data_IF_484309362320
#
_entry.id   IF_484309362320
#
_cell.length_a   1.000
_cell.length_b   1.000
_cell.length_c   1.000
_cell.angle_alpha   90.00
_cell.angle_beta   90.00
_cell.angle_gamma   90.00
#
_symmetry.space_group_name_H-M   'P 1'
#
loop_
_entity.id
_entity.type
_entity.pdbx_description
1 polymer ?
#
# COMPACT_ATOMS: atom_id res chain seq x y z
N UNK A 1 -15.36 14.73 -18.08
CA UNK A 1 -14.41 15.08 -18.68
C UNK A 1 -14.65 16.38 -20.07
N UNK A 2 -13.75 17.26 -20.29
CA UNK A 2 -14.36 18.11 -21.43
C UNK A 2 -13.59 18.03 -22.31
N UNK A 3 -14.14 18.78 -23.76
CA UNK A 3 -12.82 18.59 -24.74
C UNK A 3 -11.29 19.55 -24.27
N UNK A 4 -11.19 20.90 -23.98
CA UNK A 4 -10.15 21.07 -23.98
C UNK A 4 -8.98 20.26 -22.63
N UNK A 5 -9.65 19.52 -22.02
CA UNK A 5 -8.96 18.69 -20.93
C UNK A 5 -8.33 17.19 -21.87
N UNK A 6 -9.36 16.63 -22.62
CA UNK A 6 -9.08 16.14 -23.85
C UNK A 6 -7.23 16.03 -24.67
N UNK A 7 -8.05 18.13 -25.14
CA UNK A 7 -6.57 18.30 -26.25
C UNK A 7 -5.35 18.28 -25.25
N UNK A 8 -5.43 18.78 -23.64
CA UNK A 8 -4.32 18.88 -23.00
C UNK A 8 -3.57 17.46 -22.99
N UNK A 9 -4.68 16.37 -22.50
CA UNK A 9 -3.88 15.27 -22.89
C UNK A 9 -3.25 14.25 -23.76
N UNK A 10 -3.31 14.97 -24.96
CA UNK A 10 -2.74 14.51 -26.31
C UNK A 10 -1.60 15.40 -26.19
N UNK A 11 -1.52 16.08 -26.02
CA UNK A 11 -0.51 16.91 -26.30
C UNK A 11 0.50 16.46 -25.22
N UNK A 12 0.21 16.19 -24.39
CA UNK A 12 1.31 15.28 -23.10
C UNK A 12 1.60 14.01 -22.91
N UNK A 13 0.85 13.41 -24.19
CA UNK A 13 0.84 11.67 -24.35
C UNK A 13 0.33 11.03 -23.84
N UNK A 14 0.65 9.87 -23.49
CA UNK A 14 0.28 8.53 -22.56
C UNK A 14 1.40 8.72 -21.68
N UNK A 15 0.92 8.14 -20.46
CA UNK A 15 1.97 7.88 -19.58
C UNK A 15 1.13 7.19 -18.10
N UNK A 16 1.12 7.01 -17.18
CA UNK A 16 0.84 5.79 -16.21
C UNK A 16 -0.47 6.18 -15.62
N UNK A 17 -1.27 6.98 -16.34
CA UNK A 17 -2.27 7.32 -15.66
C UNK A 17 -3.30 7.38 -17.12
N UNK A 18 -2.88 7.54 -18.14
CA UNK A 18 -3.38 7.99 -19.37
C UNK A 18 -2.84 7.02 -20.07
N UNK A 19 -3.90 6.38 -21.19
CA UNK A 19 -3.47 5.47 -22.22
C UNK A 19 -4.64 5.89 -23.65
N UNK A 20 -4.24 5.85 -24.94
CA UNK A 20 -4.61 6.16 -26.22
C UNK A 20 -4.96 4.33 -26.69
N UNK A 21 -6.04 4.41 -27.33
CA UNK A 21 -6.76 3.82 -28.13
C UNK A 21 -7.26 4.20 -29.85
N UNK A 22 -7.12 3.73 -30.76
CA UNK A 22 -7.66 4.01 -31.69
C UNK A 22 -9.25 3.21 -31.84
N UNK A 23 -8.98 2.06 -31.35
CA UNK A 23 -10.11 0.85 -31.32
C UNK A 23 -10.30 -0.13 -30.41
N UNK A 24 -10.97 -0.87 -29.95
CA UNK A 24 -11.24 -1.72 -29.02
C UNK A 24 -11.91 -2.66 -30.02
N UNK A 25 -10.60 -4.09 -29.99
CA UNK A 25 -11.49 -5.14 -30.53
C UNK A 25 -11.23 -6.43 -29.96
N UNK A 26 -10.52 -6.52 -29.12
CA UNK A 26 -10.49 -7.73 -28.90
C UNK A 26 -10.09 -7.65 -26.92
N UNK A 27 -11.20 -8.76 -26.46
CA UNK A 27 -10.89 -8.09 -24.80
C UNK A 27 -9.27 -8.90 -24.34
N UNK A 28 -9.05 -9.95 -24.65
CA UNK A 28 -7.82 -10.24 -24.09
C UNK A 28 -6.65 -9.04 -24.11
N UNK A 29 -6.74 -7.96 -25.13
CA UNK A 29 -6.06 -6.93 -25.16
C UNK A 29 -6.43 -5.87 -23.96
N UNK A 30 -7.56 -5.37 -23.90
CA UNK A 30 -8.22 -4.75 -23.00
C UNK A 30 -8.34 -4.94 -21.66
N UNK A 31 -8.49 -6.44 -20.87
CA UNK A 31 -8.12 -6.83 -19.94
C UNK A 31 -6.66 -6.37 -19.70
N UNK A 32 -5.70 -6.75 -19.74
CA UNK A 32 -4.60 -6.23 -18.83
C UNK A 32 -4.48 -4.53 -19.18
N UNK A 33 -4.92 -3.86 -19.55
CA UNK A 33 -4.77 -2.56 -19.46
C UNK A 33 -5.99 -2.09 -18.15
N UNK A 34 -6.75 -2.58 -17.76
CA UNK A 34 -8.10 -2.46 -16.61
C UNK A 34 -7.50 -2.68 -15.53
N UNK A 35 -6.68 -3.75 -15.69
CA UNK A 35 -6.15 -4.54 -14.48
C UNK A 35 -5.00 -3.61 -14.29
N UNK A 36 -3.92 -3.42 -15.36
CA UNK A 36 -3.13 -2.38 -14.60
C UNK A 36 -3.19 -1.10 -13.94
N UNK A 37 -4.74 -0.83 -14.87
CA UNK A 37 -4.71 1.03 -13.57
C UNK A 37 -5.71 0.45 -12.64
N UNK A 38 -6.47 -0.38 -12.61
CA UNK A 38 -6.93 -1.29 -11.38
C UNK A 38 -5.69 -1.37 -10.27
N UNK A 39 -4.79 -1.89 -10.45
CA UNK A 39 -3.66 -2.35 -9.81
C UNK A 39 -2.61 -1.38 -9.40
N UNK A 40 -3.13 -0.53 -9.75
CA UNK A 40 -2.03 0.91 -10.27
C UNK A 40 -2.61 2.18 -9.63
N UNK A 41 -1.68 3.88 -9.83
CA UNK A 41 -3.12 4.80 -9.17
C UNK A 41 -4.52 5.05 -10.41
N UNK A 42 -5.08 3.84 -11.03
CA UNK A 42 -6.25 4.53 -11.88
C UNK A 42 -5.41 4.83 -13.17
N UNK A 43 -6.47 5.37 -14.05
CA UNK A 43 -6.25 6.20 -14.96
C UNK A 43 -7.58 6.14 -16.06
N UNK A 44 -7.16 6.40 -17.54
CA UNK A 44 -7.80 7.15 -18.03
C UNK A 44 -8.05 6.52 -19.73
N UNK A 45 -8.56 5.48 -20.35
CA UNK A 45 -8.51 4.74 -21.50
C UNK A 45 -9.14 5.61 -22.88
N UNK A 46 -8.61 6.42 -23.57
CA UNK A 46 -8.94 7.12 -24.32
C UNK A 46 -8.99 6.81 -25.63
N UNK A 47 -10.38 6.35 -25.93
CA UNK A 47 -10.48 5.59 -27.82
C UNK A 47 -10.70 6.55 -28.59
N UNK A 48 -10.18 6.78 -29.49
CA UNK A 48 -10.43 7.38 -30.68
C UNK A 48 -9.54 8.69 -31.35
N UNK A 49 -8.14 8.21 -30.66
CA UNK A 49 -6.90 9.05 -30.77
C UNK A 49 -5.96 7.69 -30.91
N UNK A 50 -5.18 8.05 -31.69
CA UNK A 50 -3.84 7.36 -32.43
C UNK A 50 -2.89 6.82 -31.10
N UNK A 51 -2.39 6.05 -30.85
CA UNK A 51 -1.95 5.95 -29.60
C UNK A 51 -0.42 6.57 -29.41
N UNK A 52 0.37 6.66 -31.20
CA UNK A 52 1.65 7.09 -31.22
C UNK A 52 1.77 8.37 -31.51
N UNK A 53 0.98 9.65 -31.98
CA UNK A 53 0.71 10.35 -32.67
C UNK A 53 0.18 11.42 -31.67
N UNK A 54 -0.66 11.22 -30.58
CA UNK A 54 -1.93 11.37 -30.06
C UNK A 54 -3.03 12.10 -31.22
N UNK A 55 -3.43 12.05 -32.28
CA UNK A 55 -4.13 12.64 -33.31
C UNK A 55 -5.43 12.34 -32.41
N UNK A 56 -6.25 13.37 -32.66
CA UNK A 56 -8.09 12.70 -32.40
C UNK A 56 -8.14 12.23 -34.19
N UNK A 57 -8.53 11.07 -33.97
CA UNK A 57 -9.14 10.25 -35.31
C UNK A 57 -10.88 10.47 -35.39
N UNK A 58 -11.03 10.23 -34.04
CA UNK A 58 -12.68 10.12 -33.48
C UNK A 58 -13.23 8.64 -33.72
N UNK A 59 -14.46 8.25 -33.38
CA UNK A 59 -15.51 7.44 -33.86
C UNK A 59 -16.62 7.79 -33.69
N UNK A 60 -17.69 6.63 -34.54
CA UNK A 60 -18.61 7.26 -34.68
C UNK A 60 -19.44 6.87 -33.02
N UNK A 61 -20.71 7.73 -33.02
CA UNK A 61 -21.43 7.58 -32.09
C UNK A 61 -22.05 6.05 -31.24
N UNK A 62 -21.92 5.41 -32.83
CA UNK A 62 -22.50 4.00 -33.10
C UNK A 62 -21.41 2.80 -32.27
N UNK A 63 -20.07 3.27 -32.30
CA UNK A 63 -18.46 3.03 -32.46
C UNK A 63 -18.69 2.93 -30.66
N UNK A 64 -18.51 4.17 -29.95
CA UNK A 64 -18.79 4.44 -28.87
C UNK A 64 -19.66 3.81 -27.80
N UNK A 65 -20.71 3.72 -28.09
CA UNK A 65 -21.44 2.94 -27.54
C UNK A 65 -21.31 1.06 -27.33
N UNK A 66 -21.04 0.90 -28.92
CA UNK A 66 -20.72 -0.50 -28.81
C UNK A 66 -19.22 -1.09 -27.50
N UNK A 67 -18.18 0.05 -28.32
CA UNK A 67 -17.20 0.03 -26.99
C UNK A 67 -17.40 0.16 -26.15
N UNK A 68 -18.29 0.89 -25.36
CA UNK A 68 -18.86 1.06 -23.97
C UNK A 68 -19.37 -0.17 -23.29
N UNK A 69 -20.02 -0.78 -24.24
CA UNK A 69 -20.84 -2.28 -23.89
C UNK A 69 -19.80 -3.73 -23.50
N UNK A 70 -18.54 -3.30 -24.76
CA UNK A 70 -17.74 -4.29 -24.53
C UNK A 70 -16.57 -4.36 -23.57
N UNK A 71 -16.69 -2.85 -22.77
CA UNK A 71 -15.41 -2.30 -21.93
C UNK A 71 -15.91 -3.04 -20.68
N UNK A 72 -17.50 -2.85 -19.96
CA UNK A 72 -18.01 -3.54 -19.24
C UNK A 72 -18.47 -4.94 -19.17
N UNK A 73 -18.76 -5.51 -20.44
CA UNK A 73 -18.68 -7.34 -20.19
C UNK A 73 -17.16 -7.65 -20.00
N UNK A 74 -15.84 -6.62 -20.60
CA UNK A 74 -14.68 -7.29 -20.11
C UNK A 74 -14.23 -7.02 -18.56
N UNK A 75 -14.84 -5.86 -17.90
CA UNK A 75 -14.76 -5.79 -16.38
C UNK A 75 -15.62 -6.56 -16.00
N UNK A 76 -16.38 -7.37 -16.23
CA UNK A 76 -17.03 -7.94 -15.33
C UNK A 76 -16.40 -9.68 -15.20
N UNK A 77 -16.14 -9.75 -16.53
CA UNK A 77 -16.03 -11.46 -17.08
C UNK A 77 -14.69 -11.75 -17.32
N UNK A 78 -13.96 -10.51 -17.53
CA UNK A 78 -12.36 -10.45 -17.90
C UNK A 78 -11.28 -10.59 -16.94
N UNK A 79 -12.25 -9.46 -15.60
CA UNK A 79 -11.49 -9.03 -14.75
C UNK A 79 -12.09 -9.55 -13.08
N UNK A 80 -11.00 -9.71 -12.43
CA UNK A 80 -10.75 -10.50 -11.29
C UNK A 80 -10.23 -9.75 -9.97
N UNK A 81 -10.38 -9.12 -8.79
CA UNK A 81 -12.02 -9.36 -8.87
C UNK A 81 -13.03 -8.31 -9.67
N UNK A 82 -13.82 -7.82 -10.17
CA UNK A 82 -14.89 -7.04 -10.81
C UNK A 82 -14.46 -5.66 -10.22
N UNK A 83 -14.34 -4.83 -11.75
CA UNK A 83 -14.22 -3.30 -11.35
C UNK A 83 -15.11 -2.76 -11.98
N UNK A 84 -15.40 -1.45 -11.65
CA UNK A 84 -16.36 -0.45 -11.65
C UNK A 84 -15.50 0.63 -12.61
N UNK A 85 -16.31 1.10 -13.62
CA UNK A 85 -15.98 1.71 -14.94
C UNK A 85 -16.74 2.92 -14.94
N UNK A 86 -16.45 3.95 -15.27
CA UNK A 86 -16.93 5.30 -16.00
C UNK A 86 -17.22 5.63 -17.17
N UNK A 87 -17.96 5.22 -18.29
CA UNK A 87 -17.83 5.80 -19.55
C UNK A 87 -18.48 7.20 -20.06
N UNK A 88 -17.89 8.23 -20.49
CA UNK A 88 -18.21 9.25 -20.70
C UNK A 88 -17.71 9.64 -23.00
N UNK A 89 -18.67 9.96 -23.10
CA UNK A 89 -18.65 10.37 -24.77
C UNK A 89 -18.25 11.84 -24.86
N UNK A 90 -16.86 12.34 -25.49
CA UNK A 90 -16.67 13.41 -25.55
C UNK A 90 -16.73 13.76 -27.10
N UNK A 91 -17.38 15.23 -27.53
CA UNK A 91 -16.93 15.75 -28.79
C UNK A 91 -16.04 16.75 -28.71
N UNK A 92 -15.06 16.20 -29.41
CA UNK A 92 -13.54 17.27 -29.66
C UNK A 92 -13.08 17.87 -31.35
N UNK A 93 -13.71 19.08 -31.19
CA UNK A 93 -13.55 19.28 -32.30
C UNK A 93 -14.41 18.32 -33.90
N UNK A 94 -16.03 18.83 -33.27
CA UNK A 94 -16.49 17.74 -34.22
C UNK A 94 -15.98 16.42 -34.50
N UNK A 95 -15.25 15.93 -33.66
CA UNK A 95 -14.85 14.34 -33.31
C UNK A 95 -15.70 13.75 -32.40
N UNK A 96 -15.94 12.42 -32.26
CA UNK A 96 -16.08 11.50 -30.80
C UNK A 96 -15.31 10.90 -30.33
N UNK A 97 -14.81 10.87 -29.21
CA UNK A 97 -14.38 10.24 -28.29
C UNK A 97 -15.10 9.63 -26.97
N UNK A 98 -14.68 7.92 -26.59
CA UNK A 98 -15.11 7.87 -25.54
C UNK A 98 -13.65 7.44 -24.44
N UNK A 99 -13.70 8.28 -23.42
CA UNK A 99 -13.10 8.37 -22.22
C UNK A 99 -13.75 7.28 -20.92
N UNK A 100 -12.97 6.38 -20.82
CA UNK A 100 -13.32 5.31 -19.65
C UNK A 100 -12.46 5.32 -18.20
N UNK A 101 -13.24 5.86 -17.92
CA UNK A 101 -12.11 5.99 -16.33
C UNK A 101 -11.92 4.70 -15.05
N UNK A 102 -10.84 4.55 -14.92
CA UNK A 102 -10.57 3.42 -14.51
C UNK A 102 -10.35 3.83 -12.74
N UNK A 103 -10.67 3.66 -11.81
CA UNK A 103 -10.67 3.85 -10.49
C UNK A 103 -9.35 2.79 -10.36
N UNK A 104 -8.49 3.66 -8.74
CA UNK A 104 -7.61 3.17 -8.38
C UNK A 104 -8.48 2.04 -7.73
N UNK A 105 -7.99 0.54 -8.07
CA UNK A 105 -8.44 -0.73 -6.88
C UNK A 105 -8.54 -1.16 -5.44
N UNK A 106 -9.39 -1.17 -5.15
CA UNK A 106 -8.99 -1.31 -3.36
C UNK A 106 -9.20 -2.97 -2.96
N UNK A 107 -9.18 -3.75 -3.68
CA UNK A 107 -9.31 -5.11 -3.79
C UNK A 107 -8.02 -6.10 -4.58
N UNK A 108 -6.91 -5.20 -4.27
CA UNK A 108 -5.94 -5.50 -5.06
C UNK A 108 -5.01 -6.88 -4.37
N UNK A 109 -4.87 -7.78 -5.46
CA UNK A 109 -4.17 -7.59 -6.68
C UNK A 109 -5.24 -8.22 -7.27
N UNK A 110 -6.22 -7.22 -8.76
CA UNK A 110 -6.80 -7.44 -9.25
C UNK A 110 -5.92 -8.45 -10.67
N UNK A 111 -6.39 -9.33 -11.31
CA UNK A 111 -5.87 -10.03 -12.75
C UNK A 111 -6.79 -10.48 -13.68
N UNK A 112 -6.36 -10.41 -14.94
CA UNK A 112 -6.87 -11.01 -15.67
C UNK A 112 -7.42 -12.04 -15.96
N UNK A 113 -8.13 -12.72 -16.68
CA UNK A 113 -8.96 -14.16 -16.74
C UNK A 113 -7.76 -15.17 -16.98
N UNK A 114 -6.78 -15.17 -17.47
CA UNK A 114 -5.61 -15.99 -17.07
C UNK A 114 -4.63 -16.31 -16.20
N UNK A 115 -5.40 -15.33 -15.29
CA UNK A 115 -4.36 -15.20 -13.45
C UNK A 115 -3.57 -14.14 -13.68
N UNK A 116 -3.39 -13.44 -14.54
CA UNK A 116 -1.99 -12.94 -14.54
C UNK A 116 -2.03 -11.69 -13.89
N UNK A 117 -1.31 -10.21 -12.85
CA UNK A 117 -1.51 -9.41 -12.40
C UNK A 117 -0.72 -8.69 -13.38
N UNK A 118 -1.04 -7.28 -13.25
CA UNK A 118 -0.55 -6.12 -14.49
C UNK A 118 -0.60 -5.08 -13.73
N UNK A 119 0.18 -4.25 -14.19
CA UNK A 119 0.65 -2.57 -13.23
C UNK A 119 1.31 -1.83 -14.63
N UNK A 120 0.87 -0.84 -14.09
CA UNK A 120 1.38 0.22 -15.28
C UNK A 120 3.12 0.57 -14.57
N UNK A 121 3.78 0.50 -15.58
CA UNK A 121 5.17 1.16 -15.81
C UNK A 121 5.23 2.15 -16.53
N UNK A 122 5.60 3.30 -15.99
CA UNK A 122 5.39 5.13 -17.11
C UNK A 122 3.72 4.41 -18.20
N UNK A 123 4.35 4.38 -19.15
CA UNK A 123 3.02 4.65 -20.49
C UNK A 123 2.46 3.07 -20.41
N UNK A 124 3.11 2.29 -20.51
CA UNK A 124 2.79 1.03 -20.49
C UNK A 124 2.78 -0.10 -19.51
N UNK A 125 2.38 -0.95 -19.19
CA UNK A 125 1.74 -2.14 -18.60
C UNK A 125 3.10 -3.13 -18.83
N UNK A 126 3.29 -3.65 -17.32
CA UNK A 126 4.13 -4.98 -17.22
C UNK A 126 2.97 -5.73 -16.32
N UNK A 127 3.73 -7.24 -16.59
CA UNK A 127 3.18 -8.53 -15.96
C UNK A 127 3.83 -8.78 -14.68
N UNK A 128 3.41 -8.50 -13.67
CA UNK A 128 4.39 -8.89 -12.09
C UNK A 128 4.01 -10.61 -12.13
N UNK A 129 5.43 -11.14 -11.72
CA UNK A 129 5.80 -12.20 -10.95
C UNK A 129 6.40 -12.51 -10.15
N UNK A 130 7.25 -11.38 -9.22
CA UNK A 130 7.86 -11.62 -8.37
C UNK A 130 6.91 -11.57 -6.92
N UNK A 131 7.02 -12.60 -6.30
CA UNK A 131 6.44 -12.65 -4.69
C UNK A 131 6.36 -11.80 -3.89
N UNK A 132 7.42 -10.94 -4.00
CA UNK A 132 7.07 -9.52 -3.03
C UNK A 132 6.40 -8.27 -3.87
N UNK A 133 5.93 -8.20 -5.26
CA UNK A 133 5.35 -7.07 -5.66
C UNK A 133 4.27 -7.85 -5.70
N UNK A 134 3.49 -8.70 -5.63
CA UNK A 134 2.63 -9.49 -5.43
C UNK A 134 1.73 -9.34 -4.11
N UNK A 135 2.77 -9.45 -2.97
CA UNK A 135 2.84 -9.57 -1.49
C UNK A 135 2.11 -7.73 -1.23
N UNK A 136 3.19 -6.85 -1.83
CA UNK A 136 3.04 -5.33 -1.98
C UNK A 136 1.39 -5.41 -2.07
N UNK A 137 1.08 -5.91 -3.39
CA UNK A 137 -0.38 -5.15 -3.64
C UNK A 137 -1.75 -5.72 -2.68
N UNK A 138 -1.30 -6.76 -2.06
CA UNK A 138 -2.30 -7.32 -0.93
C UNK A 138 -1.97 -6.63 0.23
N UNK A 139 -0.97 -6.17 0.36
CA UNK A 139 -0.97 -5.14 1.85
C UNK A 139 -1.51 -3.27 1.50
N UNK A 140 -1.25 -2.98 0.03
CA UNK A 140 -1.54 -2.05 -0.26
C UNK A 140 -3.49 -2.18 -0.07
N UNK A 141 -3.71 -3.25 -0.52
CA UNK A 141 -5.31 -3.40 -0.16
C UNK A 141 -5.89 -3.51 1.05
N UNK A 142 -5.03 -3.72 2.31
CA UNK A 142 -5.70 -4.18 3.35
C UNK A 142 -5.95 -5.44 3.43
N UNK A 143 -5.73 -6.25 2.59
CA UNK A 143 -6.16 -7.37 2.47
C UNK A 143 -5.01 -8.88 2.88
N UNK A 144 -4.02 -8.10 3.14
CA UNK A 144 -2.97 -9.30 3.99
C UNK A 144 -2.37 -7.52 5.47
N UNK A 145 -2.26 -8.13 6.56
CA UNK A 145 -2.56 -7.34 7.32
C UNK A 145 -0.96 -8.66 8.02
N UNK A 146 -0.03 -8.41 7.95
CA UNK A 146 0.90 -8.89 8.58
C UNK A 146 0.95 -8.85 10.31
N UNK A 147 0.96 -7.41 10.49
CA UNK A 147 0.37 -7.13 12.05
C UNK A 147 -0.29 -8.29 12.91
N UNK A 148 -1.26 -8.93 12.30
CA UNK A 148 -2.21 -9.47 12.90
C UNK A 148 -2.03 -11.01 12.60
N UNK A 149 -1.29 -11.42 12.23
CA UNK A 149 -0.59 -12.80 11.90
C UNK A 149 -0.22 -13.15 13.50
N UNK A 150 0.04 -14.53 13.52
CA UNK A 150 0.07 -15.17 14.75
C UNK A 150 1.71 -15.62 14.69
N UNK A 151 2.33 -15.04 15.40
CA UNK A 151 3.85 -15.22 15.74
C UNK A 151 4.30 -17.02 15.69
N UNK A 152 4.76 -17.83 15.33
CA UNK A 152 4.92 -19.27 15.88
C UNK A 152 5.73 -19.41 17.49
N UNK A 153 5.22 -20.25 17.81
CA UNK A 153 5.77 -20.75 19.23
C UNK A 153 5.40 -19.97 20.15
N UNK A 154 4.54 -18.66 20.30
CA UNK A 154 4.26 -18.16 21.30
C UNK A 154 3.06 -17.99 21.42
N UNK A 155 2.47 -18.26 23.17
CA UNK A 155 1.49 -18.14 23.89
C UNK A 155 1.08 -16.86 24.88
N UNK A 156 0.01 -16.94 25.23
CA UNK A 156 -0.23 -15.83 26.41
C UNK A 156 0.56 -15.54 27.01
N UNK A 157 1.63 -16.33 27.76
CA UNK A 157 2.93 -16.35 28.55
C UNK A 157 3.74 -15.45 28.36
N UNK A 158 3.79 -15.04 27.11
CA UNK A 158 5.07 -14.24 26.33
C UNK A 158 4.49 -12.91 26.37
N UNK A 159 3.30 -12.46 26.73
CA UNK A 159 3.20 -11.70 27.24
C UNK A 159 3.76 -10.98 28.41
N UNK A 160 3.70 -9.46 28.41
CA UNK A 160 3.84 -8.84 29.90
C UNK A 160 2.41 -8.20 30.24
N UNK A 161 2.44 -8.77 31.19
CA UNK A 161 0.81 -8.10 31.71
C UNK A 161 1.02 -6.99 32.40
N UNK A 162 2.06 -6.82 32.95
CA UNK A 162 2.72 -5.17 33.80
C UNK A 162 2.28 -4.21 32.49
N UNK A 163 2.96 -3.85 31.12
CA UNK A 163 2.85 -3.49 30.04
C UNK A 163 0.90 -3.11 29.41
N UNK A 164 0.99 -4.66 29.30
CA UNK A 164 -0.89 -4.94 28.99
C UNK A 164 -1.74 -3.70 30.01
N UNK A 165 -1.73 -4.26 31.19
CA UNK A 165 -2.58 -3.29 32.05
C UNK A 165 -1.95 -1.96 32.28
N UNK A 166 -0.88 -1.38 31.89
CA UNK A 166 -0.68 0.11 32.04
C UNK A 166 -1.80 0.48 30.82
N UNK A 167 -1.12 -0.21 29.45
CA UNK A 167 -1.81 0.74 28.08
C UNK A 167 -3.36 0.17 28.36
N UNK A 168 -4.51 -0.90 28.98
CA UNK A 168 -5.34 -1.00 28.68
C UNK A 168 -6.28 -0.05 29.80
N UNK A 169 -5.05 0.73 31.27
CA UNK A 169 -6.23 1.49 32.19
C UNK A 169 -5.78 2.71 31.90
N UNK A 170 -4.64 2.86 31.06
CA UNK A 170 -4.67 4.15 30.13
C UNK A 170 -5.84 4.63 29.32
N UNK A 171 -6.19 3.85 28.21
CA UNK A 171 -7.35 3.95 27.45
C UNK A 171 -8.78 3.82 27.70
N UNK A 172 -8.73 2.70 28.46
CA UNK A 172 -10.39 2.10 28.67
C UNK A 172 -10.58 2.73 30.05
N UNK A 173 -9.82 3.15 31.10
CA UNK A 173 -9.84 3.70 32.85
C UNK A 173 -10.10 2.53 33.70
N UNK A 174 -9.99 1.43 32.96
CA UNK A 174 -10.55 0.09 33.69
C UNK A 174 -9.04 -0.78 33.65
N UNK A 175 -8.87 -1.84 34.78
CA UNK A 175 -7.83 -3.18 34.50
C UNK A 175 -8.35 -4.03 33.51
N UNK A 176 -7.72 -5.23 33.31
CA UNK A 176 -8.25 -6.29 32.42
C UNK A 176 -8.81 -6.76 32.88
N UNK A 177 -8.84 -7.10 34.43
CA UNK A 177 -9.73 -8.14 35.34
C UNK A 177 -11.30 -7.58 35.47
N UNK A 178 -11.29 -6.46 35.42
CA UNK A 178 -12.67 -5.64 35.29
C UNK A 178 -13.75 -5.76 34.13
N UNK A 179 -13.00 -6.19 33.14
CA UNK A 179 -13.93 -6.75 31.91
C UNK A 179 -14.72 -7.54 31.76
N UNK A 180 -14.90 -8.22 32.85
CA UNK A 180 -15.90 -9.68 32.93
C UNK A 180 -16.16 -10.27 32.00
N UNK A 181 -14.92 -10.49 31.40
CA UNK A 181 -14.69 -11.93 30.36
C UNK A 181 -13.09 -12.58 30.76
N UNK A 182 -12.80 -13.79 30.57
CA UNK A 182 -11.83 -14.48 30.37
C UNK A 182 -10.32 -13.62 30.13
N UNK A 183 -9.31 -13.82 30.62
CA UNK A 183 -8.69 -12.98 29.90
C UNK A 183 -7.73 -12.76 28.37
N UNK A 184 -8.17 -14.12 28.15
CA UNK A 184 -7.43 -14.97 26.74
C UNK A 184 -8.33 -14.29 25.94
N UNK A 185 -9.83 -14.29 25.93
CA UNK A 185 -11.19 -14.17 25.19
C UNK A 185 -10.83 -12.33 25.14
N UNK A 186 -10.20 -11.33 26.31
CA UNK A 186 -10.37 -10.08 25.85
C UNK A 186 -8.92 -10.14 25.31
N UNK A 187 -7.58 -11.17 25.01
CA UNK A 187 -6.84 -10.94 24.32
C UNK A 187 -7.02 -11.03 22.52
N UNK A 188 -7.58 -11.99 22.38
CA UNK A 188 -8.85 -12.27 20.94
C UNK A 188 -9.15 -11.06 20.45
N UNK A 189 -10.01 -10.47 21.47
CA UNK A 189 -11.39 -9.24 21.04
C UNK A 189 -10.51 -8.22 21.04
N UNK A 190 -9.46 -7.99 21.60
CA UNK A 190 -8.32 -6.92 20.97
C UNK A 190 -6.92 -6.86 20.06
N UNK A 191 -7.36 -8.85 19.57
CA UNK A 191 -6.51 -8.80 18.52
C UNK A 191 -4.82 -9.20 18.84
N UNK A 192 -4.77 -9.35 20.31
CA UNK A 192 -3.70 -9.53 20.69
C UNK A 192 -2.79 -11.01 20.72
N UNK A 193 -3.73 -11.51 20.73
CA UNK A 193 -4.14 -13.06 20.37
C UNK A 193 -4.74 -13.54 19.00
N UNK A 194 -3.98 -14.46 18.34
CA UNK A 194 -4.94 -14.98 17.27
C UNK A 194 -6.11 -15.73 17.95
N UNK A 195 -7.01 -16.71 17.18
CA UNK A 195 -8.45 -17.06 17.78
C UNK A 195 -7.81 -18.78 18.32
N UNK A 196 -6.49 -19.15 17.81
CA UNK A 196 -5.45 -20.48 18.16
C UNK A 196 -5.23 -19.63 19.45
N UNK A 197 -4.79 -18.76 19.55
CA UNK A 197 -4.17 -18.14 20.88
C UNK A 197 -2.71 -17.94 20.92
N UNK A 198 -1.74 -17.73 19.61
CA UNK A 198 -1.02 -17.22 19.56
C UNK A 198 -0.73 -16.11 19.42
N UNK A 199 0.51 -15.14 20.34
CA UNK A 199 0.30 -13.85 20.53
C UNK A 199 0.66 -13.59 18.69
N UNK A 200 -0.18 -12.18 17.89
CA UNK A 200 -0.24 -11.18 16.93
C UNK A 200 1.41 -10.62 16.92
N UNK A 201 1.72 -10.77 16.08
CA UNK A 201 2.92 -9.68 15.59
C UNK A 201 2.92 -8.67 16.51
N UNK A 202 1.56 -8.07 16.30
CA UNK A 202 1.72 -6.42 16.72
C UNK A 202 1.41 -6.62 18.23
N UNK A 203 0.58 -7.83 19.05
CA UNK A 203 0.63 -7.96 20.35
C UNK A 203 2.28 -8.41 20.44
N UNK A 204 2.94 -9.16 20.30
CA UNK A 204 3.64 -9.51 20.52
C UNK A 204 5.13 -8.17 20.42
N UNK A 205 5.06 -7.07 19.37
CA UNK A 205 5.73 -6.07 19.41
C UNK A 205 5.20 -5.00 20.27
N UNK A 206 4.16 -5.09 20.92
CA UNK A 206 3.61 -3.75 22.10
C UNK A 206 3.97 -4.66 23.40
N UNK A 207 3.50 -5.60 23.53
CA UNK A 207 3.04 -6.22 25.13
C UNK A 207 4.14 -7.29 25.17
N UNK A 208 4.94 -7.60 24.27
CA UNK A 208 5.63 -9.32 24.25
C UNK A 208 7.22 -8.94 25.41
N UNK A 209 7.26 -9.68 26.19
CA UNK A 209 8.92 -9.47 27.45
C UNK A 209 9.95 -10.05 26.57
N UNK A 210 10.11 -10.85 25.16
CA UNK A 210 11.24 -10.63 24.69
C UNK A 210 11.00 -10.83 23.08
N UNK A 211 10.26 -9.31 22.73
CA UNK A 211 10.32 -9.80 21.14
C UNK A 211 11.41 -10.43 19.99
N UNK A 212 12.76 -9.70 20.68
CA UNK A 212 13.58 -9.82 20.02
C UNK A 212 14.26 -11.63 19.23
N UNK A 213 13.46 -12.63 20.43
CA UNK A 213 13.47 -14.18 20.17
C UNK A 213 13.09 -14.63 19.32
N UNK A 214 11.94 -13.93 19.19
CA UNK A 214 10.94 -14.56 17.76
C UNK A 214 11.27 -14.01 16.78
N UNK A 215 11.59 -12.53 17.26
CA UNK A 215 11.76 -11.62 15.58
C UNK A 215 12.96 -10.80 15.46
N UNK A 216 14.58 -11.29 15.81
CA UNK A 216 15.66 -10.89 15.78
C UNK A 216 15.75 -9.86 14.72
N UNK A 217 14.85 -9.63 13.80
CA UNK A 217 15.23 -8.26 12.68
C UNK A 217 14.85 -7.05 13.38
N UNK A 218 13.31 -7.50 14.50
CA UNK A 218 12.79 -6.12 14.47
C UNK A 218 13.75 -5.49 15.79
N UNK A 219 15.07 -4.79 15.21
CA UNK A 219 16.20 -4.07 15.89
C UNK A 219 16.42 -2.82 15.61
N UNK A 220 16.70 -1.42 16.48
CA UNK A 220 17.17 -0.46 15.94
C UNK A 220 18.56 -0.05 16.02
N UNK A 221 19.52 -0.42 15.21
CA UNK A 221 21.20 -0.01 14.90
C UNK A 221 21.02 1.61 15.04
N UNK A 222 21.81 1.82 16.26
CA UNK A 222 21.77 3.39 16.44
C UNK A 222 23.30 3.43 16.46
N UNK A 223 23.56 4.76 14.97
CA UNK A 223 25.10 4.53 15.12
C UNK A 223 25.27 6.37 15.02
N UNK A 224 26.36 7.01 15.61
CA UNK A 224 26.87 8.13 16.18
C UNK A 224 28.14 7.94 15.48
N UNK A 225 28.55 9.01 14.43
CA UNK A 225 29.62 9.05 14.03
C UNK A 225 30.48 9.87 14.17
N UNK A 226 31.59 10.27 13.75
CA UNK A 226 32.26 11.50 14.19
C UNK A 226 31.96 12.23 12.76
N UNK A 227 31.73 13.52 13.06
CA UNK A 227 31.75 14.46 11.88
C UNK A 227 30.55 15.13 11.28
N UNK A 228 30.51 15.08 9.43
CA UNK A 228 28.91 15.13 8.94
C UNK A 228 29.16 14.11 7.66
N UNK A 229 29.60 13.44 7.84
CA UNK A 229 29.34 12.32 6.79
C UNK A 229 28.83 10.84 7.13
N UNK A 230 28.66 10.36 6.98
CA UNK A 230 27.77 8.61 7.11
C UNK A 230 28.81 7.92 6.17
N UNK A 231 29.44 6.71 7.04
CA UNK A 231 30.39 5.83 6.76
C UNK A 231 31.36 5.79 7.11
N UNK A 232 32.09 6.48 7.78
CA UNK A 232 33.07 6.81 8.35
C UNK A 232 33.81 5.93 9.42
N UNK A 233 34.96 4.67 9.33
CA UNK A 233 35.45 3.67 9.98
C UNK A 233 35.42 4.05 11.03
N UNK A 234 35.29 5.23 12.15
CA UNK A 234 35.16 5.75 13.42
C UNK A 234 34.11 5.84 13.91
N UNK A 235 33.30 5.22 14.88
CA UNK A 235 31.79 6.13 15.20
C UNK A 235 32.33 6.12 16.85
N UNK A 236 31.36 7.13 17.32
CA UNK A 236 31.27 8.04 18.59
C UNK A 236 30.66 6.58 19.53
N UNK A 237 29.48 6.44 19.20
CA UNK A 237 28.82 5.43 19.93
C UNK A 237 28.23 4.35 19.20
N UNK A 238 27.62 3.50 19.10
CA UNK A 238 27.02 2.40 18.89
C UNK A 238 26.01 1.99 19.80
N UNK A 239 24.28 1.48 19.60
CA UNK A 239 23.81 0.79 20.45
C UNK A 239 22.62 0.11 19.47
N UNK A 240 22.67 -1.14 19.97
CA UNK A 240 21.14 -2.52 19.19
C UNK A 240 20.56 -1.98 20.31
N UNK A 241 19.10 -1.83 20.10
CA UNK A 241 18.09 -1.40 20.68
C UNK A 241 17.43 -2.28 20.56
N UNK A 242 16.91 -3.15 21.08
CA UNK A 242 15.68 -4.58 21.14
C UNK A 242 14.77 -3.98 22.35
N UNK A 243 13.12 -4.80 21.97
CA UNK A 243 12.03 -5.22 22.95
C UNK A 243 10.74 -4.43 22.51
N UNK A 244 9.81 -4.20 22.85
CA UNK A 244 8.62 -3.83 22.47
C UNK A 244 8.93 -2.01 21.83
N UNK A 245 8.12 -1.87 21.10
CA UNK A 245 8.11 -0.85 20.15
C UNK A 245 8.19 0.51 20.91
N UNK A 246 7.25 0.74 22.22
CA UNK A 246 7.54 1.85 22.89
C UNK A 246 8.73 2.02 23.71
N UNK A 247 9.33 0.76 24.16
CA UNK A 247 10.88 0.27 24.68
C UNK A 247 11.57 1.21 23.52
N UNK A 248 11.78 0.79 22.93
CA UNK A 248 12.62 1.31 20.96
C UNK A 248 12.90 2.38 20.91
N UNK A 249 11.51 2.53 20.92
CA UNK A 249 11.56 4.48 20.89
C UNK A 249 12.26 5.40 21.37
N UNK A 250 11.99 4.88 22.94
CA UNK A 250 12.38 5.47 24.13
C UNK A 250 13.83 5.70 24.24
N UNK A 251 14.48 4.06 24.13
CA UNK A 251 15.54 4.52 23.97
C UNK A 251 16.37 4.95 22.70
N UNK A 252 15.98 4.80 21.67
CA UNK A 252 16.12 5.58 20.34
C UNK A 252 16.27 7.36 20.57
N UNK A 253 15.20 7.91 21.38
CA UNK A 253 15.16 9.31 21.54
C UNK A 253 15.96 9.46 22.75
N UNK A 254 16.38 8.52 23.16
CA UNK A 254 17.68 8.43 24.84
C UNK A 254 18.68 8.37 23.68
N UNK A 255 19.46 8.23 23.23
CA UNK A 255 20.18 7.97 22.58
C UNK A 255 20.63 8.97 21.71
N UNK A 256 19.73 9.56 20.58
CA UNK A 256 20.34 10.83 19.82
C UNK A 256 20.43 11.70 21.09
N UNK A 257 19.34 12.26 21.87
CA UNK A 257 19.42 12.78 23.07
C UNK A 257 20.99 13.00 23.88
N UNK A 258 21.13 11.95 24.36
CA UNK A 258 22.65 11.80 24.63
C UNK A 258 24.10 12.26 23.05
N UNK A 259 23.83 11.72 21.79
CA UNK A 259 24.62 12.13 21.30
C UNK A 259 24.91 13.17 20.68
N UNK A 260 23.49 14.11 21.07
CA UNK A 260 23.17 15.55 20.56
C UNK A 260 24.12 16.74 21.34
N UNK A 261 24.54 16.19 22.31
CA UNK A 261 25.19 17.05 23.54
C UNK A 261 26.12 18.20 23.39
N UNK A 262 26.32 18.26 22.09
CA UNK A 262 27.70 19.25 21.54
C UNK A 262 27.59 20.01 20.96
N UNK A 263 25.71 20.90 20.86
CA UNK A 263 25.37 21.84 20.80
C UNK A 263 24.35 22.97 21.54
N UNK A 264 24.24 22.20 23.12
CA UNK A 264 24.03 23.21 24.02
C UNK A 264 25.12 23.97 24.86
N UNK A 265 26.23 23.46 24.71
CA UNK A 265 26.86 24.37 25.38
C UNK A 265 27.88 25.40 24.75
N UNK A 266 27.66 26.14 23.73
CA UNK A 266 28.08 27.33 22.86
C UNK A 266 27.24 28.11 23.22
N UNK A 267 26.00 28.25 23.70
CA UNK A 267 25.37 29.63 24.23
C UNK A 267 25.39 30.14 25.41
N UNK A 268 26.28 29.99 26.19
CA UNK A 268 26.33 30.76 27.66
C UNK A 268 27.86 30.67 27.70
N UNK A 269 28.62 31.64 26.95
CA UNK A 269 29.64 32.34 27.01
C UNK A 269 29.62 33.77 26.19
N UNK A 270 28.73 34.35 26.11
CA UNK A 270 29.02 35.97 25.97
C UNK A 270 28.47 36.88 27.26
#
# INVERSE_FOLDING_TARGET
MNANEIQKLCRLGENSRVQFKLRLENPAKIAPELVAFANSKGGILIIGIEDKTGQIIGISYEQAQQMSTLIGQVANEWVNPTIYLETETIEVEGRIVLAVHVAEGINKPYKDKSGNIWVKQSSDKRRITENGEILALFQESGSFRPEEKGVRHTSVNDIDMFLLNEYVEKFYGKRTEEFGVPMEQLLKNQQILTPEGQVTLAGLMFFGKHPEMYEPSFVIKAVSFYGNEMGGLEYRDSKDIYGTIPRMFSEGISFLKANQIGRASCRERV
#
